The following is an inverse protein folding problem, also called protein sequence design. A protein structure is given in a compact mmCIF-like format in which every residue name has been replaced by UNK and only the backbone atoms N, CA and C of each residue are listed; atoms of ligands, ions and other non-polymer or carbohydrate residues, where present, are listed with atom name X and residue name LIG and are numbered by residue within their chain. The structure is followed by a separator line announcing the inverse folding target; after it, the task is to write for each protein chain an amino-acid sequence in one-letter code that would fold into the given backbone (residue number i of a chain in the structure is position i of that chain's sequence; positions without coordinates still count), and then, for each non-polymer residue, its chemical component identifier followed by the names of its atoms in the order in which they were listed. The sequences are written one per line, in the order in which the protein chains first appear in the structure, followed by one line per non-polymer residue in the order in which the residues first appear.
data_IF_592787280526
#
_entry.id   IF_592787280526
#
_cell.length_a   1.000
_cell.length_b   1.000
_cell.length_c   1.000
_cell.angle_alpha   90.00
_cell.angle_beta   90.00
_cell.angle_gamma   90.00
#
_symmetry.space_group_name_H-M   'P 1'
#
loop_
_entity.id
_entity.type
_entity.pdbx_description
1 polymer ?
#
# COMPACT_ATOMS: atom_id res chain seq x y z
N UNK A 1 67.62 5.68 -50.60
CA UNK A 1 67.55 5.45 -49.26
C UNK A 1 66.36 6.97 -49.10
N UNK A 2 64.96 6.83 -48.55
CA UNK A 2 64.59 7.36 -47.60
C UNK A 2 63.12 6.59 -47.37
N UNK A 3 63.04 5.96 -46.66
CA UNK A 3 61.72 5.21 -46.05
C UNK A 3 62.22 5.02 -44.45
N UNK A 4 61.49 6.40 -44.33
CA UNK A 4 61.39 6.60 -42.58
C UNK A 4 59.83 7.96 -42.15
N UNK A 5 59.20 8.11 -43.44
CA UNK A 5 58.26 9.22 -42.83
C UNK A 5 56.80 8.57 -42.60
N UNK A 6 56.51 7.66 -43.46
CA UNK A 6 55.15 7.55 -43.08
C UNK A 6 54.27 6.48 -42.29
N UNK A 7 55.63 5.84 -41.40
CA UNK A 7 54.83 5.26 -39.65
C UNK A 7 54.72 5.41 -38.97
N UNK A 8 54.78 7.22 -39.00
CA UNK A 8 54.79 8.34 -37.94
C UNK A 8 53.80 9.00 -37.51
N UNK A 9 52.87 9.04 -38.79
CA UNK A 9 51.32 9.41 -38.90
C UNK A 9 50.65 8.82 -38.07
N UNK A 10 50.39 7.12 -38.75
CA UNK A 10 49.71 6.40 -38.20
C UNK A 10 49.74 6.51 -36.67
N UNK A 11 50.54 6.40 -35.90
CA UNK A 11 50.83 5.96 -34.50
C UNK A 11 50.67 7.25 -33.48
N UNK A 12 50.32 8.52 -34.49
CA UNK A 12 49.75 9.76 -33.58
C UNK A 12 48.18 9.83 -33.67
N UNK A 13 47.45 9.37 -34.48
CA UNK A 13 46.06 9.51 -34.80
C UNK A 13 45.68 8.51 -33.65
N UNK A 14 45.85 7.14 -33.88
CA UNK A 14 45.42 6.21 -32.44
C UNK A 14 45.41 6.36 -30.96
N UNK A 15 46.66 7.50 -30.77
CA UNK A 15 46.47 7.69 -28.97
C UNK A 15 45.76 9.06 -28.97
N UNK A 16 45.45 9.53 -29.85
CA UNK A 16 44.73 10.92 -29.31
C UNK A 16 43.31 10.38 -29.40
N UNK A 17 42.72 8.92 -30.14
CA UNK A 17 41.27 8.50 -30.26
C UNK A 17 41.14 7.93 -28.77
N UNK A 18 42.14 7.20 -28.20
CA UNK A 18 41.93 6.46 -27.01
C UNK A 18 41.75 7.21 -25.45
N UNK A 19 42.60 7.96 -26.05
CA UNK A 19 42.87 9.46 -24.46
C UNK A 19 40.91 10.31 -24.52
N UNK A 20 40.36 10.06 -25.67
CA UNK A 20 38.65 11.02 -25.51
C UNK A 20 37.82 9.56 -24.94
N UNK A 21 37.69 8.87 -24.90
CA UNK A 21 36.68 7.38 -24.90
C UNK A 21 36.60 7.48 -23.77
N UNK A 22 37.84 8.05 -22.64
CA UNK A 22 37.73 7.58 -21.14
C UNK A 22 36.96 8.39 -20.00
N UNK A 23 37.10 9.49 -20.87
CA UNK A 23 36.86 11.11 -19.86
C UNK A 23 35.50 11.18 -20.28
N UNK A 24 34.53 10.26 -21.06
CA UNK A 24 33.21 10.59 -21.22
C UNK A 24 32.40 9.54 -20.17
N UNK A 25 33.01 8.61 -19.23
CA UNK A 25 32.05 7.25 -18.68
C UNK A 25 31.95 7.40 -17.48
N UNK A 26 32.30 9.12 -17.30
CA UNK A 26 32.16 9.76 -15.36
C UNK A 26 31.08 10.13 -15.55
N UNK A 27 30.23 10.77 -16.32
CA UNK A 27 28.54 11.03 -16.13
C UNK A 27 27.39 10.30 -16.11
N UNK A 28 27.48 9.11 -15.77
CA UNK A 28 26.47 7.87 -15.62
C UNK A 28 25.92 8.01 -14.25
N UNK A 29 26.27 9.05 -13.46
CA UNK A 29 25.54 8.50 -11.89
C UNK A 29 24.99 9.48 -11.59
N UNK A 30 24.15 10.43 -12.45
CA UNK A 30 23.27 11.70 -11.72
C UNK A 30 21.93 11.87 -12.74
N UNK A 31 21.77 11.10 -13.24
CA UNK A 31 20.50 11.02 -13.97
C UNK A 31 19.13 10.80 -13.20
N UNK A 32 18.78 11.57 -12.47
CA UNK A 32 16.99 11.21 -11.48
C UNK A 32 16.21 10.79 -12.97
N UNK A 33 15.45 9.61 -13.19
CA UNK A 33 14.47 9.46 -13.92
C UNK A 33 13.52 10.35 -13.83
N UNK A 34 13.76 11.61 -14.60
CA UNK A 34 12.34 12.54 -14.66
C UNK A 34 11.82 12.21 -16.09
N UNK A 35 11.07 10.91 -15.88
CA UNK A 35 10.28 10.44 -17.38
C UNK A 35 8.85 10.95 -16.79
N UNK A 36 8.10 11.93 -18.04
CA UNK A 36 6.89 12.21 -18.00
C UNK A 36 6.40 10.68 -17.69
N UNK A 37 5.29 10.67 -17.43
CA UNK A 37 4.23 9.41 -16.70
C UNK A 37 3.61 9.40 -18.51
N UNK A 38 3.74 8.52 -19.33
CA UNK A 38 2.86 8.30 -20.37
C UNK A 38 1.67 7.53 -20.09
N UNK A 39 0.83 8.74 -20.96
CA UNK A 39 -0.74 8.97 -20.70
C UNK A 39 -1.00 7.21 -21.05
N UNK A 40 -1.57 6.03 -20.25
CA UNK A 40 -2.18 5.04 -20.93
C UNK A 40 -3.36 5.19 -21.89
N UNK A 41 -2.72 4.23 -23.00
CA UNK A 41 -3.64 4.81 -24.31
C UNK A 41 -4.46 3.57 -23.72
N UNK A 42 -5.96 4.18 -24.38
CA UNK A 42 -7.11 3.54 -23.70
C UNK A 42 -7.26 1.89 -25.05
N UNK A 43 -7.24 0.83 -24.72
CA UNK A 43 -7.45 -0.22 -25.40
C UNK A 43 -8.33 -0.28 -26.15
N UNK A 44 -8.43 -0.53 -27.59
CA UNK A 44 -9.27 -0.97 -28.40
C UNK A 44 -10.46 -1.78 -27.81
N UNK A 45 -11.86 -1.44 -28.08
CA UNK A 45 -13.08 -2.32 -28.29
C UNK A 45 -12.71 -3.63 -28.83
N UNK A 46 -13.10 -4.33 -27.59
CA UNK A 46 -13.22 -6.26 -28.40
C UNK A 46 -14.47 -6.49 -27.93
N UNK A 47 -14.96 -7.01 -28.71
CA UNK A 47 -16.52 -8.02 -29.05
C UNK A 47 -16.46 -9.27 -27.99
N UNK A 48 -17.16 -9.49 -27.64
CA UNK A 48 -17.73 -10.38 -26.43
C UNK A 48 -16.61 -11.88 -26.59
N UNK A 49 -15.47 -11.64 -26.09
CA UNK A 49 -14.54 -12.79 -25.11
C UNK A 49 -14.70 -12.78 -23.71
N UNK A 50 -15.07 -13.46 -22.43
CA UNK A 50 -14.98 -13.53 -21.33
C UNK A 50 -14.29 -12.95 -20.91
N UNK A 51 -14.60 -11.66 -19.82
CA UNK A 51 -13.38 -10.96 -19.42
C UNK A 51 -12.74 -11.79 -18.28
N UNK A 52 -11.58 -11.34 -17.60
CA UNK A 52 -10.44 -11.74 -16.43
C UNK A 52 -11.73 -11.42 -15.24
N UNK A 53 -11.21 -13.02 -14.73
CA UNK A 53 -12.17 -12.91 -13.54
C UNK A 53 -10.59 -12.68 -11.97
N UNK A 54 -10.27 -11.15 -12.09
CA UNK A 54 -10.41 -10.60 -10.57
C UNK A 54 -10.53 -10.95 -9.44
N UNK A 55 -10.12 -12.28 -9.20
CA UNK A 55 -11.27 -12.78 -8.09
C UNK A 55 -10.75 -12.02 -6.69
N UNK A 56 -11.70 -11.47 -6.45
CA UNK A 56 -11.54 -10.11 -4.93
C UNK A 56 -12.08 -11.18 -3.93
N UNK A 57 -11.37 -11.06 -2.66
CA UNK A 57 -11.55 -11.31 -1.39
C UNK A 57 -12.73 -10.76 -0.73
N UNK A 58 -13.74 -11.39 -0.57
CA UNK A 58 -14.90 -10.51 0.61
C UNK A 58 -15.60 -10.90 1.22
N UNK A 59 -14.62 -11.93 2.48
CA UNK A 59 -14.95 -12.97 3.44
C UNK A 59 -14.42 -12.08 4.58
N UNK A 60 -14.70 -12.86 5.69
CA UNK A 60 -14.08 -12.46 6.99
C UNK A 60 -12.97 -12.61 7.48
N UNK A 61 -12.29 -11.52 8.24
CA UNK A 61 -10.38 -11.94 8.65
C UNK A 61 -10.72 -13.62 9.11
N UNK A 62 -8.98 -14.03 8.77
CA UNK A 62 -8.54 -15.03 9.34
C UNK A 62 -8.79 -15.02 10.29
N UNK A 63 -9.45 -16.43 11.04
CA UNK A 63 -9.57 -16.81 12.80
C UNK A 63 -8.65 -17.09 13.72
N UNK A 64 -7.00 -17.41 12.90
CA UNK A 64 -6.00 -17.63 14.00
C UNK A 64 -4.87 -17.80 12.41
N UNK A 65 -3.64 -17.75 13.35
CA UNK A 65 -2.22 -17.87 12.12
C UNK A 65 -2.43 -18.99 11.26
N UNK A 66 -2.90 -19.99 11.66
CA UNK A 66 -3.10 -21.19 10.63
C UNK A 66 -3.40 -20.43 9.17
N UNK A 67 -4.56 -20.02 10.02
CA UNK A 67 -6.06 -20.02 8.61
C UNK A 67 -4.89 -18.38 7.59
N UNK A 68 -4.39 -17.40 8.69
CA UNK A 68 -3.69 -16.45 7.68
C UNK A 68 -2.66 -16.82 6.74
N UNK A 69 -2.20 -17.87 7.52
CA UNK A 69 -0.72 -18.19 6.60
C UNK A 69 -1.01 -19.51 5.73
N UNK A 70 -2.42 -20.22 5.78
CA UNK A 70 -3.08 -20.85 4.33
C UNK A 70 -3.48 -20.09 3.23
N UNK A 71 -3.68 -18.51 4.08
CA UNK A 71 -4.42 -17.54 3.02
C UNK A 71 -2.92 -16.70 2.13
N UNK A 72 -2.12 -16.78 2.52
CA UNK A 72 -0.40 -16.34 2.39
C UNK A 72 -0.12 -16.84 1.45
N UNK A 73 -0.04 -18.52 1.35
CA UNK A 73 0.82 -19.29 0.94
C UNK A 73 0.49 -20.62 0.26
N UNK A 74 -0.87 -20.47 -0.14
CA UNK A 74 -1.81 -21.37 -0.78
C UNK A 74 -2.72 -20.58 -0.95
N UNK A 75 -4.02 -20.28 -0.38
CA UNK A 75 -4.95 -19.25 -1.37
C UNK A 75 -4.52 -18.47 -2.08
N UNK A 76 -3.70 -17.32 -1.64
CA UNK A 76 -3.37 -16.30 -2.52
C UNK A 76 -2.84 -17.23 -4.28
N UNK A 77 -2.27 -18.11 -4.12
CA UNK A 77 -1.29 -18.59 -5.15
C UNK A 77 -2.67 -19.54 -5.83
N UNK A 78 -2.96 -20.14 -5.48
CA UNK A 78 -4.45 -21.21 -5.81
C UNK A 78 -5.41 -20.40 -6.24
N UNK A 79 -5.77 -19.33 -6.41
CA UNK A 79 -6.79 -18.41 -7.07
C UNK A 79 -6.47 -17.56 -8.02
N UNK A 80 -4.72 -17.68 -8.28
CA UNK A 80 -4.39 -16.71 -9.78
C UNK A 80 -5.12 -17.28 -10.85
N UNK A 81 -5.33 -16.07 -11.78
CA UNK A 81 -5.89 -16.53 -13.03
C UNK A 81 -5.30 -17.73 -14.03
N UNK A 82 -3.67 -18.15 -13.89
CA UNK A 82 -3.08 -18.30 -13.98
C UNK A 82 -3.24 -20.12 -13.86
N UNK A 83 -3.29 -20.01 -12.62
CA UNK A 83 -3.79 -21.89 -12.02
C UNK A 83 -4.70 -22.01 -11.80
N UNK A 84 -5.86 -21.36 -12.40
CA UNK A 84 -7.18 -21.55 -12.77
C UNK A 84 -8.10 -22.22 -11.45
N UNK A 85 -7.52 -22.73 -10.65
CA UNK A 85 -8.53 -23.53 -9.56
C UNK A 85 -9.44 -22.60 -9.45
N UNK A 86 -9.92 -21.70 -9.35
CA UNK A 86 -10.87 -20.77 -8.79
C UNK A 86 -11.79 -20.62 -9.23
N UNK A 87 -11.97 -21.15 -10.82
CA UNK A 87 -12.98 -21.45 -11.75
C UNK A 87 -13.67 -22.41 -11.58
N UNK A 88 -13.79 -23.48 -10.49
CA UNK A 88 -14.29 -24.75 -10.21
C UNK A 88 -14.91 -24.59 -9.00
N UNK A 89 -13.87 -24.00 -7.93
CA UNK A 89 -13.40 -24.27 -6.65
C UNK A 89 -13.43 -23.67 -5.51
N UNK A 90 -14.72 -22.11 -6.44
CA UNK A 90 -15.16 -21.55 -5.50
C UNK A 90 -16.31 -21.39 -5.16
N UNK A 91 -16.98 -20.90 -4.25
CA UNK A 91 -18.32 -21.32 -3.39
C UNK A 91 -19.73 -21.54 -4.97
N UNK A 92 -19.31 -21.12 -5.93
CA UNK A 92 -20.31 -21.25 -7.17
C UNK A 92 -19.53 -22.09 -8.11
N UNK A 93 -19.12 -22.67 -8.20
CA UNK A 93 -18.08 -23.56 -9.32
C UNK A 93 -18.69 -24.86 -8.93
N UNK A 94 -18.30 -25.56 -10.10
CA UNK A 94 -18.49 -27.09 -10.31
C UNK A 94 -17.86 -27.82 -9.62
N UNK A 95 -16.74 -27.69 -9.02
CA UNK A 95 -15.88 -28.54 -7.98
C UNK A 95 -16.13 -29.13 -6.88
N UNK A 96 -16.08 -30.06 -6.06
CA UNK A 96 -16.96 -30.56 -5.02
C UNK A 96 -16.36 -30.10 -3.80
N UNK A 97 -15.17 -29.74 -3.84
CA UNK A 97 -14.71 -29.14 -2.44
C UNK A 97 -14.28 -27.86 -2.65
N UNK A 98 -14.82 -26.94 -1.82
CA UNK A 98 -14.60 -25.77 -1.86
C UNK A 98 -13.49 -25.53 -1.29
N UNK A 99 -12.42 -25.43 -2.03
CA UNK A 99 -11.05 -24.56 -0.96
C UNK A 99 -10.48 -23.48 -1.81
N UNK A 100 -11.33 -22.70 -2.59
CA UNK A 100 -10.58 -21.78 -3.09
C UNK A 100 -12.07 -20.67 -3.05
N UNK A 101 -12.58 -20.46 -2.03
CA UNK A 101 -14.02 -19.42 -1.78
C UNK A 101 -13.10 -18.46 -1.26
N UNK A 102 -14.06 -17.67 -2.17
CA UNK A 102 -13.24 -15.99 -2.16
C UNK A 102 -14.56 -15.37 -0.81
N UNK A 103 -15.53 -15.94 -0.36
CA UNK A 103 -16.79 -15.35 0.26
C UNK A 103 -16.00 -16.09 1.78
N UNK A 104 -15.23 -16.38 2.69
CA UNK A 104 -15.13 -16.91 3.70
C UNK A 104 -13.96 -17.35 3.41
N UNK A 105 -12.68 -17.32 4.13
CA UNK A 105 -10.77 -17.35 4.30
C UNK A 105 -10.80 -18.94 5.09
N UNK A 106 -11.88 -19.15 6.36
CA UNK A 106 -12.02 -19.72 7.12
C UNK A 106 -12.69 -21.31 6.94
N UNK A 107 -13.47 -20.87 6.17
CA UNK A 107 -14.26 -22.34 5.19
C UNK A 107 -13.43 -22.69 4.04
N UNK A 108 -13.25 -21.80 3.62
CA UNK A 108 -11.82 -22.60 2.26
C UNK A 108 -10.58 -22.76 2.98
N UNK A 109 -10.02 -22.64 4.06
CA UNK A 109 -9.07 -23.61 4.52
C UNK A 109 -9.70 -25.09 5.36
N UNK A 110 -11.11 -24.90 5.67
CA UNK A 110 -11.58 -26.04 6.82
C UNK A 110 -11.61 -26.86 5.67
N UNK A 111 -11.74 -26.38 4.02
CA UNK A 111 -11.97 -27.13 3.19
C UNK A 111 -10.91 -28.07 2.23
N UNK A 112 -9.89 -27.10 2.21
CA UNK A 112 -8.58 -27.34 1.87
C UNK A 112 -7.67 -28.79 2.51
N UNK A 113 -8.09 -28.53 4.27
CA UNK A 113 -7.52 -29.65 5.11
C UNK A 113 -8.22 -30.84 4.77
N UNK A 114 -9.08 -31.13 3.70
CA UNK A 114 -9.58 -32.04 3.43
C UNK A 114 -8.56 -33.14 2.33
N UNK A 115 -7.98 -31.93 1.52
CA UNK A 115 -7.26 -32.49 0.44
C UNK A 115 -5.32 -32.07 0.90
N UNK A 116 -5.06 -31.62 1.89
CA UNK A 116 -4.03 -31.09 2.22
C UNK A 116 -3.17 -31.69 3.45
N UNK A 117 -2.09 -32.77 3.12
CA UNK A 117 -0.88 -33.21 4.54
C UNK A 117 -0.29 -32.25 4.37
N UNK A 118 -0.40 -31.57 5.57
CA UNK A 118 1.20 -30.42 5.68
C UNK A 118 2.40 -31.16 6.46
N UNK A 119 1.95 -32.62 6.92
CA UNK A 119 3.15 -33.20 7.16
C UNK A 119 3.81 -33.74 6.14
N UNK A 120 3.22 -34.15 4.98
CA UNK A 120 4.05 -34.73 3.72
C UNK A 120 3.42 -33.99 2.40
N UNK A 121 3.61 -32.62 2.00
CA UNK A 121 3.08 -31.98 1.28
C UNK A 121 2.94 -32.43 -0.34
N UNK A 122 3.89 -33.55 -0.71
CA UNK A 122 3.94 -34.51 -1.79
C UNK A 122 3.02 -35.50 -1.82
N UNK A 123 2.34 -36.48 -0.67
CA UNK A 123 1.36 -37.35 -0.41
C UNK A 123 0.20 -36.51 -0.30
N UNK A 124 -0.18 -35.01 -0.54
CA UNK A 124 -1.76 -34.32 -0.76
C UNK A 124 -1.83 -35.01 -1.85
N UNK A 125 -3.00 -35.09 -1.33
CA UNK A 125 -4.51 -35.33 -2.69
C UNK A 125 -5.08 -34.40 -3.50
N UNK A 126 -4.72 -33.28 -3.24
CA UNK A 126 -4.30 -32.12 -4.71
C UNK A 126 -3.41 -32.07 -5.61
N UNK A 127 -2.25 -32.46 -5.06
CA UNK A 127 -0.95 -32.74 -6.03
C UNK A 127 -1.27 -33.73 -6.46
N UNK A 128 -1.54 -35.14 -5.91
CA UNK A 128 -1.71 -36.32 -6.72
C UNK A 128 -2.39 -36.06 -8.06
N UNK A 129 -3.96 -35.52 -7.66
CA UNK A 129 -4.50 -35.06 -8.44
C UNK A 129 -4.48 -34.19 -9.62
N UNK A 130 -3.50 -32.91 -9.39
CA UNK A 130 -2.86 -32.26 -10.38
C UNK A 130 -1.79 -33.33 -11.15
N UNK A 131 -1.18 -33.93 -10.30
CA UNK A 131 -0.10 -34.55 -11.33
C UNK A 131 -0.29 -35.35 -12.41
N UNK A 132 -1.89 -35.78 -12.07
CA UNK A 132 -2.52 -37.26 -12.97
C UNK A 132 -3.55 -36.45 -13.87
N UNK A 133 -3.01 -34.86 -14.24
CA UNK A 133 -3.32 -34.14 -15.34
C UNK A 133 -4.66 -33.35 -14.71
N UNK A 134 -5.45 -33.42 -13.86
CA UNK A 134 -6.41 -32.26 -13.61
C UNK A 134 -6.08 -30.78 -13.66
N UNK A 135 -6.39 -30.35 -14.39
CA UNK A 135 -6.31 -29.19 -15.05
C UNK A 135 -4.49 -28.22 -14.94
N UNK A 136 -3.68 -29.03 -14.66
CA UNK A 136 -2.25 -28.20 -15.27
C UNK A 136 -2.22 -27.78 -15.64
N UNK A 137 -1.58 -25.80 -15.33
CA UNK A 137 -1.39 -25.07 -16.38
C UNK A 137 -0.40 -24.51 -16.95
N UNK A 138 0.41 -25.85 -17.15
CA UNK A 138 1.53 -25.97 -17.46
C UNK A 138 1.90 -27.48 -18.42
N UNK A 139 2.39 -27.76 -19.41
CA UNK A 139 2.66 -28.50 -20.66
C UNK A 139 3.27 -29.83 -19.91
N UNK A 140 3.92 -29.45 -18.79
CA UNK A 140 5.05 -30.51 -17.85
C UNK A 140 3.80 -30.58 -16.60
N UNK A 141 3.44 -31.77 -16.34
CA UNK A 141 2.58 -32.14 -14.63
C UNK A 141 3.54 -32.43 -13.63
N UNK A 142 4.98 -32.07 -13.93
CA UNK A 142 5.70 -32.21 -12.99
C UNK A 142 5.72 -30.84 -12.42
N UNK A 143 5.53 -29.70 -13.15
CA UNK A 143 5.72 -28.51 -13.42
C UNK A 143 4.86 -27.89 -12.01
N UNK A 144 3.52 -28.46 -12.29
CA UNK A 144 2.40 -28.17 -11.72
C UNK A 144 2.09 -28.79 -10.23
N UNK A 145 2.65 -30.66 -10.53
CA UNK A 145 3.58 -30.92 -9.14
C UNK A 145 4.16 -30.73 -8.19
N UNK A 146 5.04 -29.68 -8.96
CA UNK A 146 6.56 -29.31 -7.87
C UNK A 146 6.21 -28.00 -7.66
N UNK A 147 5.04 -27.38 -7.99
CA UNK A 147 4.79 -25.80 -7.72
C UNK A 147 3.67 -26.49 -6.72
N UNK A 148 2.64 -26.83 -6.78
CA UNK A 148 1.61 -27.14 -5.39
C UNK A 148 2.30 -27.46 -4.11
N UNK A 149 3.41 -28.40 -4.63
CA UNK A 149 4.03 -29.36 -3.55
C UNK A 149 4.77 -27.70 -2.88
N UNK A 150 5.37 -26.89 -3.44
CA UNK A 150 6.16 -25.78 -2.94
C UNK A 150 4.59 -25.24 -2.17
N UNK A 151 3.79 -24.77 -2.72
CA UNK A 151 2.46 -23.86 -1.74
C UNK A 151 2.49 -24.77 -0.70
N UNK A 152 1.92 -25.93 -0.42
CA UNK A 152 1.68 -26.37 1.07
C UNK A 152 2.88 -26.39 1.73
N UNK A 153 4.26 -26.82 1.21
CA UNK A 153 5.53 -26.80 1.89
C UNK A 153 5.48 -25.40 2.62
N UNK A 154 5.48 -24.43 2.27
CA UNK A 154 5.50 -22.92 2.45
C UNK A 154 3.95 -22.74 3.63
N UNK A 155 2.84 -23.22 3.12
CA UNK A 155 1.91 -22.91 4.46
C UNK A 155 1.71 -24.20 5.27
N UNK A 156 2.79 -25.10 5.46
CA UNK A 156 3.25 -25.97 6.44
C UNK A 156 4.42 -25.60 7.44
N UNK A 157 5.56 -24.70 6.49
CA UNK A 157 6.33 -23.71 7.30
C UNK A 157 5.66 -22.61 7.64
N UNK A 158 4.51 -22.01 7.37
CA UNK A 158 4.12 -21.06 7.79
C UNK A 158 4.90 -19.61 8.11
N UNK A 159 4.80 -18.64 8.89
CA UNK A 159 5.28 -17.58 8.61
C UNK A 159 6.04 -18.13 9.95
N UNK A 160 7.54 -18.24 9.82
CA UNK A 160 8.03 -18.24 11.12
C UNK A 160 7.63 -17.51 11.96
N UNK A 161 7.53 -17.54 13.68
CA UNK A 161 7.37 -16.35 14.45
C UNK A 161 8.97 -15.70 14.85
N UNK A 162 9.38 -15.32 13.34
CA UNK A 162 10.27 -14.02 13.04
C UNK A 162 9.53 -13.00 14.35
N UNK A 163 10.34 -12.66 15.04
CA UNK A 163 9.45 -11.75 16.14
C UNK A 163 8.10 -11.22 15.91
N UNK A 164 6.95 -10.98 16.14
CA UNK A 164 5.93 -10.33 16.55
C UNK A 164 7.18 -8.86 16.85
N UNK A 165 7.16 -8.03 15.73
CA UNK A 165 7.21 -6.66 15.88
C UNK A 165 6.20 -6.06 16.71
N UNK A 166 5.84 -7.22 18.19
CA UNK A 166 5.14 -6.01 19.25
C UNK A 166 5.62 -4.63 19.09
N UNK A 167 4.82 -4.07 18.35
CA UNK A 167 5.27 -2.33 19.06
C UNK A 167 4.61 -2.60 20.29
N UNK A 168 5.28 -2.74 21.44
CA UNK A 168 4.89 -2.78 22.81
C UNK A 168 5.06 -1.01 22.60
N UNK A 169 3.73 -0.54 22.63
CA UNK A 169 3.36 0.46 22.92
C UNK A 169 3.47 0.49 24.29
N UNK A 170 5.01 0.75 24.48
CA UNK A 170 5.51 1.21 26.07
C UNK A 170 4.92 2.76 26.17
N UNK A 171 3.20 2.67 26.53
CA UNK A 171 2.88 4.40 26.92
C UNK A 171 4.30 5.12 27.42
N UNK A 172 4.61 6.24 26.92
CA UNK A 172 5.56 7.06 27.70
C UNK A 172 4.97 7.27 28.76
N UNK A 173 5.84 7.08 30.18
CA UNK A 173 5.76 7.66 31.77
C UNK A 173 4.54 8.90 31.01
N UNK A 174 3.92 8.95 31.70
CA UNK A 174 2.94 10.47 31.65
C UNK A 174 3.68 10.96 31.92
N UNK A 175 3.84 11.93 30.76
CA UNK A 175 4.37 13.44 30.64
C UNK A 175 3.27 13.99 30.68
N UNK A 176 3.04 14.62 32.10
CA UNK A 176 2.18 15.81 31.92
C UNK A 176 2.72 17.03 30.82
N UNK A 177 2.01 17.32 29.73
CA UNK A 177 2.50 18.58 28.84
C UNK A 177 2.73 19.33 29.71
N UNK A 178 4.12 20.06 29.91
CA UNK A 178 4.58 20.80 30.24
C UNK A 178 4.69 21.92 28.80
N UNK A 179 4.08 22.64 28.40
CA UNK A 179 4.21 23.36 27.95
C UNK A 179 3.21 23.31 26.58
N UNK A 180 1.91 22.74 26.72
CA UNK A 180 0.35 23.06 26.06
C UNK A 180 0.59 24.65 26.62
N UNK A 181 0.45 25.54 26.03
CA UNK A 181 -0.32 26.79 26.70
C UNK A 181 -1.57 26.55 26.47
N UNK A 182 -1.93 26.40 26.88
CA UNK A 182 -3.71 26.18 26.63
C UNK A 182 -4.56 28.01 27.47
N UNK A 183 -4.96 28.27 26.49
CA UNK A 183 -6.02 29.52 26.78
C UNK A 183 -6.49 29.35 28.09
N UNK A 184 -7.44 30.11 28.59
CA UNK A 184 -7.90 30.45 30.22
C UNK A 184 -9.48 29.70 29.92
N UNK A 185 -9.98 28.89 30.73
CA UNK A 185 -11.19 28.21 30.57
C UNK A 185 -11.83 29.39 30.83
N UNK A 186 -11.67 30.64 31.15
CA UNK A 186 -12.94 31.96 31.23
C UNK A 186 -12.27 33.29 30.19
N UNK A 187 -13.55 33.59 29.92
CA UNK A 187 -13.12 35.27 28.96
C UNK A 187 -12.16 36.45 30.01
N UNK A 188 -12.44 36.40 31.60
CA UNK A 188 -11.56 37.57 32.20
C UNK A 188 -10.28 37.65 31.42
N UNK A 189 -9.27 37.17 31.14
CA UNK A 189 -8.07 37.96 30.70
C UNK A 189 -8.42 38.76 29.34
N UNK A 190 -9.31 37.75 28.23
CA UNK A 190 -9.60 38.11 27.10
C UNK A 190 -10.32 39.40 27.36
N UNK A 191 -11.28 39.78 27.79
CA UNK A 191 -12.01 40.91 28.74
C UNK A 191 -11.04 41.89 28.76
N UNK A 192 -10.30 41.86 29.13
CA UNK A 192 -8.94 42.94 29.80
C UNK A 192 -7.72 42.82 28.91
N UNK A 193 -8.12 42.10 27.66
CA UNK A 193 -6.65 42.22 26.57
C UNK A 193 -7.10 42.61 25.42
N UNK A 194 -7.68 41.49 24.73
CA UNK A 194 -8.02 41.60 23.55
C UNK A 194 -9.67 41.80 23.28
N UNK A 195 -10.27 41.96 23.85
CA UNK A 195 -11.48 42.04 23.49
C UNK A 195 -11.84 43.62 23.00
N UNK A 196 -11.45 44.59 24.03
CA UNK A 196 -11.34 45.71 23.69
C UNK A 196 -10.48 46.28 22.45
N UNK A 197 -9.73 45.54 21.49
CA UNK A 197 -9.03 45.34 20.39
C UNK A 197 -10.28 45.06 19.21
N UNK A 198 -11.40 44.39 19.68
CA UNK A 198 -11.66 43.73 18.89
C UNK A 198 -12.98 44.20 18.72
N UNK A 199 -13.55 44.65 19.73
CA UNK A 199 -14.84 45.69 20.00
C UNK A 199 -14.50 47.15 19.28
N UNK A 200 -13.26 47.63 19.61
CA UNK A 200 -13.43 49.00 18.57
C UNK A 200 -12.81 49.05 17.34
N UNK A 201 -12.38 47.65 16.96
CA UNK A 201 -11.95 47.85 15.47
C UNK A 201 -13.08 47.04 14.74
N UNK A 202 -13.44 45.80 15.30
CA UNK A 202 -14.18 44.64 14.57
C UNK A 202 -15.19 45.01 14.64
N UNK A 203 -15.99 44.90 15.30
CA UNK A 203 -17.49 45.32 15.86
C UNK A 203 -18.36 45.49 14.70
N UNK A 204 -18.17 46.66 13.91
CA UNK A 204 -18.84 46.78 12.77
C UNK A 204 -19.27 45.88 11.86
N UNK A 205 -18.42 44.41 12.02
CA UNK A 205 -18.54 43.48 11.02
C UNK A 205 -18.59 41.84 11.47
N UNK A 206 -17.58 41.93 12.52
CA UNK A 206 -17.51 40.70 13.46
C UNK A 206 -18.56 40.67 14.57
N UNK A 207 -19.77 40.66 14.92
CA UNK A 207 -20.65 41.09 16.17
C UNK A 207 -22.03 41.15 15.66
N UNK A 208 -22.52 40.53 16.57
CA UNK A 208 -24.30 40.31 16.44
C UNK A 208 -24.63 41.30 16.29
N UNK A 209 -24.54 42.70 16.56
CA UNK A 209 -24.92 43.87 16.32
C UNK A 209 -24.57 44.50 14.99
N UNK A 210 -23.68 44.26 14.38
CA UNK A 210 -23.36 44.43 12.67
C UNK A 210 -24.68 44.05 11.73
N UNK A 211 -24.93 45.10 10.72
CA UNK A 211 -25.82 44.67 9.75
C UNK A 211 -25.71 43.52 9.27
N UNK A 212 -26.64 42.47 8.56
CA UNK A 212 -26.60 41.57 8.30
C UNK A 212 -25.81 41.31 6.74
N UNK A 213 -26.35 42.38 6.33
CA UNK A 213 -25.22 42.78 4.76
C UNK A 213 -23.91 42.71 4.85
N UNK A 214 -23.30 43.37 6.17
CA UNK A 214 -21.76 43.19 6.27
C UNK A 214 -21.24 42.08 7.18
N UNK A 215 -22.23 41.87 8.08
CA UNK A 215 -21.62 40.62 9.46
C UNK A 215 -20.89 39.63 8.80
N UNK A 216 -19.90 38.96 9.26
CA UNK A 216 -19.11 38.22 8.78
C UNK A 216 -18.82 37.33 10.40
N UNK A 217 -18.24 35.93 10.17
CA UNK A 217 -18.06 34.93 11.11
C UNK A 217 -16.80 34.72 10.87
N UNK A 218 -16.04 34.69 12.17
CA UNK A 218 -16.47 34.15 13.67
C UNK A 218 -16.73 35.38 13.96
N UNK A 219 -17.94 35.46 15.05
CA UNK A 219 -18.12 36.94 16.03
C UNK A 219 -17.20 36.73 17.13
N UNK A 220 -16.04 36.96 16.66
CA UNK A 220 -15.57 37.52 17.49
C UNK A 220 -15.25 38.59 18.74
N UNK A 221 -16.21 39.32 18.08
CA UNK A 221 -16.53 40.89 19.00
C UNK A 221 -17.94 40.78 19.01
N UNK A 222 -18.49 39.89 19.21
CA UNK A 222 -20.14 39.61 19.88
C UNK A 222 -20.29 40.86 21.40
N UNK A 223 -21.22 41.30 21.56
CA UNK A 223 -21.59 42.16 22.91
C UNK A 223 -21.99 41.06 23.60
N UNK A 224 -21.84 39.76 23.65
CA UNK A 224 -21.32 38.52 24.90
C UNK A 224 -19.41 38.53 25.01
N UNK A 225 -19.42 39.09 25.91
CA UNK A 225 -17.64 38.72 26.07
C UNK A 225 -17.44 37.31 26.18
N UNK A 226 -17.90 36.59 26.53
CA UNK A 226 -18.04 34.95 26.28
C UNK A 226 -18.16 34.14 25.27
N UNK A 227 -19.13 34.47 24.72
CA UNK A 227 -19.65 34.34 23.27
C UNK A 227 -18.06 34.85 22.42
N UNK A 228 -17.97 36.13 22.42
CA UNK A 228 -16.57 36.69 21.83
C UNK A 228 -15.60 35.70 22.03
N UNK A 229 -15.51 34.93 23.15
CA UNK A 229 -14.19 34.54 23.40
C UNK A 229 -13.67 33.14 22.76
N UNK A 230 -15.53 32.57 23.37
CA UNK A 230 -15.56 30.82 22.05
C UNK A 230 -14.67 31.30 21.03
N UNK A 231 -15.66 32.33 20.28
CA UNK A 231 -15.09 32.82 18.72
C UNK A 231 -14.13 32.85 18.52
N UNK A 232 -12.98 33.48 19.02
CA UNK A 232 -12.00 33.93 19.26
C UNK A 232 -11.07 33.01 19.46
N UNK A 233 -10.97 31.95 20.16
CA UNK A 233 -10.18 30.52 20.78
C UNK A 233 -9.44 30.17 19.66
N UNK A 234 -10.42 30.26 18.39
CA UNK A 234 -9.78 29.18 16.77
C UNK A 234 -8.89 30.03 16.49
N UNK A 235 -8.70 31.34 16.45
CA UNK A 235 -8.27 32.79 15.74
C UNK A 235 -7.04 32.83 16.66
N UNK A 236 -6.85 32.84 17.94
CA UNK A 236 -5.64 33.08 18.35
C UNK A 236 -4.52 31.85 18.32
N UNK A 237 -2.93 32.35 18.03
CA UNK A 237 -2.17 31.19 17.91
C UNK A 237 -1.21 31.86 19.38
N UNK A 238 -0.69 30.70 20.14
CA UNK A 238 0.23 30.68 21.06
C UNK A 238 1.58 30.53 21.01
N UNK A 239 1.63 30.50 19.72
CA UNK A 239 2.98 29.98 19.58
C UNK A 239 4.42 30.90 19.33
#
# INVERSE_FOLDING_TARGET
MNKRNDSLYISQLSKSFVGLILLLSLYACSGGSGAPTEAREAAPDVDDTPVALNVTYSGPDPRDQAVRDFKLFFWDEVVEEVIGCANCHMQGGQGTVKFVRNDDINMAYDAALTLVNLADPDASTIVTRVANGHNCWSVDATICRDTLTDFITQWANGVAASESTTINFVAPADQMPTGAIVLPDDSNLFENTVYPLLATNCVGCHSDTAPVQVRQTPLFAHSNVDTAYEEAKTKIDLA
#
